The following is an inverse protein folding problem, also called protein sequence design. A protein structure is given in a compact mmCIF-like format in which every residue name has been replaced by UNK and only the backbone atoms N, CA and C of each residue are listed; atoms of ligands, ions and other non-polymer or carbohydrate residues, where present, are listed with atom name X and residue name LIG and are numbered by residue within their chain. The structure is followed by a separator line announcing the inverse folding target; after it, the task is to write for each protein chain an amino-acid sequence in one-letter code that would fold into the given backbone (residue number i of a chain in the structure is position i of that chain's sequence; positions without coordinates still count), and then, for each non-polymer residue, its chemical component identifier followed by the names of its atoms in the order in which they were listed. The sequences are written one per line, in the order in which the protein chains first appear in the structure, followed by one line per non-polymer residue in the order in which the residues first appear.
data_IF_038102506192
#
_entry.id   IF_038102506192
#
_cell.length_a   1.000
_cell.length_b   1.000
_cell.length_c   1.000
_cell.angle_alpha   90.00
_cell.angle_beta   90.00
_cell.angle_gamma   90.00
#
_symmetry.space_group_name_H-M   'P 1'
#
loop_
_entity.id
_entity.type
_entity.pdbx_description
1 polymer ?
#
# COMPACT_ATOMS: atom_id res chain seq x y z
N UNK A 1 0.75 -17.68 13.63
CA UNK A 1 0.29 -18.83 13.14
C UNK A 1 -1.39 -18.98 13.06
N UNK A 2 -1.77 -17.97 13.07
CA UNK A 2 -3.04 -17.66 12.76
C UNK A 2 -3.84 -18.02 11.41
N UNK A 3 -2.49 -17.11 10.24
CA UNK A 3 -2.98 -17.08 9.31
C UNK A 3 -2.93 -18.99 8.58
N UNK A 4 -1.61 -19.57 9.43
CA UNK A 4 -1.43 -21.17 8.75
C UNK A 4 -2.78 -21.97 8.73
N UNK A 5 -3.38 -21.52 9.79
CA UNK A 5 -4.74 -22.29 10.45
C UNK A 5 -5.91 -21.96 9.58
N UNK A 6 -5.92 -20.88 9.65
CA UNK A 6 -7.02 -20.03 8.52
C UNK A 6 -6.97 -20.70 7.19
N UNK A 7 -6.12 -20.60 6.59
CA UNK A 7 -5.61 -20.96 4.96
C UNK A 7 -6.22 -22.52 4.81
N UNK A 8 -5.46 -23.53 5.79
CA UNK A 8 -5.95 -24.80 6.02
C UNK A 8 -7.56 -25.65 6.15
N UNK A 9 -8.21 -24.23 6.90
CA UNK A 9 -9.76 -24.53 6.58
C UNK A 9 -10.15 -24.25 5.32
N UNK A 10 -9.89 -23.25 4.99
CA UNK A 10 -10.40 -22.62 3.33
C UNK A 10 -9.33 -21.77 2.82
N UNK A 11 -8.74 -23.05 1.71
CA UNK A 11 -7.80 -22.55 0.55
C UNK A 11 -8.19 -21.45 0.01
N UNK A 12 -7.50 -20.27 -0.73
CA UNK A 12 -8.43 -19.71 -1.41
C UNK A 12 -8.75 -18.09 -0.99
N UNK A 13 -8.81 -17.80 0.77
CA UNK A 13 -9.41 -16.97 1.70
C UNK A 13 -8.63 -15.97 0.80
N UNK A 14 -9.04 -14.75 0.57
CA UNK A 14 -8.39 -13.31 -0.01
C UNK A 14 -8.28 -12.84 1.67
N UNK A 15 -7.00 -12.46 1.66
CA UNK A 15 -5.92 -12.06 2.37
C UNK A 15 -5.75 -10.67 2.33
N UNK A 16 -6.32 -9.24 3.00
CA UNK A 16 -5.65 -7.85 2.53
C UNK A 16 -4.99 -7.23 3.87
N UNK A 17 -3.58 -7.18 2.89
CA UNK A 17 -2.91 -6.30 3.11
C UNK A 17 -2.99 -4.92 3.45
N UNK A 18 -2.85 -3.98 4.70
CA UNK A 18 -2.88 -2.59 4.55
C UNK A 18 -1.48 -1.94 4.80
N UNK A 19 -0.76 -1.56 3.55
CA UNK A 19 0.03 -1.48 3.15
C UNK A 19 -0.05 0.24 4.34
N UNK A 20 0.86 0.59 4.82
CA UNK A 20 0.87 2.09 5.70
C UNK A 20 1.81 3.01 5.03
N UNK A 21 3.11 2.24 4.47
CA UNK A 21 3.98 2.95 3.54
C UNK A 21 5.31 2.77 4.69
N UNK A 22 4.71 2.36 5.87
CA UNK A 22 6.09 2.07 6.84
C UNK A 22 6.82 0.88 7.54
N UNK A 23 5.92 0.12 6.42
CA UNK A 23 6.35 -1.30 6.42
C UNK A 23 7.91 -1.64 6.57
N UNK A 24 8.78 -2.09 7.23
CA UNK A 24 10.39 -2.65 7.44
C UNK A 24 10.21 -3.37 5.65
N UNK A 25 11.29 -3.19 5.19
CA UNK A 25 11.86 -4.07 4.24
C UNK A 25 11.70 -5.23 4.27
N UNK A 26 11.94 -6.06 6.03
CA UNK A 26 12.03 -7.53 5.88
C UNK A 26 10.77 -7.65 6.33
N UNK A 27 9.82 -7.18 6.44
CA UNK A 27 8.10 -7.45 6.59
C UNK A 27 7.67 -7.75 4.98
N UNK A 28 8.09 -7.06 4.42
CA UNK A 28 7.29 -7.44 2.68
C UNK A 28 8.48 -8.91 2.52
N UNK A 29 9.55 -9.47 2.47
CA UNK A 29 10.28 -10.20 2.04
C UNK A 29 9.38 -11.13 2.88
N UNK A 30 9.12 -11.36 4.29
CA UNK A 30 8.21 -12.36 5.13
C UNK A 30 6.95 -12.31 4.54
N UNK A 31 6.16 -11.62 4.11
CA UNK A 31 4.79 -11.83 3.17
C UNK A 31 4.89 -12.48 2.36
N UNK A 32 5.65 -12.33 1.45
CA UNK A 32 5.92 -12.95 0.20
C UNK A 32 6.49 -14.22 0.69
N UNK A 33 7.24 -14.29 1.03
CA UNK A 33 7.84 -15.92 1.74
C UNK A 33 6.68 -16.61 1.97
N UNK A 34 5.69 -16.03 3.04
CA UNK A 34 4.42 -16.62 3.57
C UNK A 34 3.31 -16.97 2.69
N UNK A 35 3.09 -16.06 1.52
CA UNK A 35 2.31 -15.65 0.16
C UNK A 35 3.00 -17.05 -0.56
N UNK A 36 4.15 -17.09 -1.08
CA UNK A 36 4.74 -18.13 -1.59
C UNK A 36 4.53 -19.87 -1.09
N UNK A 37 4.90 -19.99 -0.06
CA UNK A 37 4.64 -21.43 1.17
C UNK A 37 3.17 -21.23 0.99
N UNK A 38 2.40 -20.81 1.47
CA UNK A 38 0.79 -20.68 1.75
C UNK A 38 0.07 -20.68 0.39
N UNK A 39 0.59 -20.29 -0.67
CA UNK A 39 0.03 -19.96 -1.49
C UNK A 39 -1.80 -18.64 -1.16
N UNK A 40 -1.30 -18.29 -1.10
CA UNK A 40 -2.61 -17.58 -0.38
C UNK A 40 -2.90 -16.25 -1.49
N UNK A 41 -4.12 -16.06 -1.62
CA UNK A 41 -4.66 -14.90 -2.57
C UNK A 41 -4.59 -13.15 -1.73
N UNK A 42 -3.68 -13.12 -1.58
CA UNK A 42 -3.02 -11.68 -1.32
C UNK A 42 -3.81 -10.68 -2.15
N UNK A 43 -4.10 -9.25 -0.95
CA UNK A 43 -4.62 -8.20 -1.76
C UNK A 43 -3.76 -7.23 -1.29
N UNK A 44 -2.91 -5.99 -1.60
CA UNK A 44 -2.36 -5.10 -0.91
C UNK A 44 -2.95 -3.86 -0.95
N UNK A 45 -3.64 -3.11 -0.25
CA UNK A 45 -4.12 -2.10 -0.13
C UNK A 45 -2.90 -0.99 0.39
N UNK A 46 -2.90 0.10 -0.59
CA UNK A 46 -2.16 1.08 -0.02
C UNK A 46 -2.84 2.27 0.16
N UNK A 47 -2.55 3.23 1.05
CA UNK A 47 -2.68 4.63 1.36
C UNK A 47 -2.72 5.41 0.64
N UNK A 48 -3.29 5.69 -0.42
CA UNK A 48 -3.04 6.63 -1.66
C UNK A 48 -2.98 8.15 -1.08
N UNK A 49 -1.53 8.46 -0.16
CA UNK A 49 -1.32 9.87 0.63
C UNK A 49 -0.70 10.47 -1.02
N UNK A 50 -1.97 10.85 -1.50
CA UNK A 50 -1.64 12.07 -2.85
C UNK A 50 -1.52 13.15 -2.09
N UNK A 51 -0.19 13.92 -1.66
CA UNK A 51 -0.23 15.08 -0.80
C UNK A 51 -0.24 16.36 -2.26
N UNK A 52 -1.93 16.63 -1.92
CA UNK A 52 -2.22 17.63 -2.71
C UNK A 52 -1.99 19.32 -2.39
N UNK A 53 -0.51 19.16 -2.88
CA UNK A 53 -0.09 20.42 -2.94
C UNK A 53 -0.05 21.04 -4.11
N UNK A 54 -0.83 21.18 -4.56
CA UNK A 54 -0.97 21.82 -6.03
C UNK A 54 -1.74 23.35 -5.48
N UNK A 55 -0.55 23.74 -5.02
CA UNK A 55 -0.28 25.41 -5.23
C UNK A 55 0.24 26.14 -5.92
N UNK A 56 0.28 25.72 -6.72
CA UNK A 56 1.09 26.56 -8.48
C UNK A 56 0.06 27.64 -8.80
N UNK A 57 -0.72 28.24 -8.11
CA UNK A 57 -1.06 29.95 -8.86
C UNK A 57 -1.12 30.93 -8.35
N UNK A 58 0.65 31.52 -8.20
CA UNK A 58 0.88 32.75 -8.29
C UNK A 58 1.58 33.13 -9.38
N UNK A 59 1.06 33.10 -10.68
CA UNK A 59 1.83 33.65 -11.99
C UNK A 59 0.55 34.50 -12.76
N UNK A 60 0.16 35.62 -11.77
CA UNK A 60 -1.04 36.63 -12.18
C UNK A 60 -0.77 37.84 -11.09
N UNK A 61 0.65 38.49 -11.00
CA UNK A 61 0.05 40.27 -11.82
C UNK A 61 1.34 40.73 -11.74
N UNK A 62 1.89 41.30 -12.76
CA UNK A 62 2.73 42.66 -13.10
C UNK A 62 2.61 42.61 -14.47
N UNK A 63 1.31 43.05 -14.97
CA UNK A 63 1.79 44.44 -16.23
C UNK A 63 1.42 46.13 -15.72
N UNK A 64 2.45 46.29 -16.21
CA UNK A 64 2.39 47.94 -15.97
C UNK A 64 3.33 48.55 -15.70
N UNK A 65 4.00 49.43 -16.32
CA UNK A 65 4.47 50.58 -16.55
C UNK A 65 6.11 51.31 -16.53
N UNK A 66 6.41 51.54 -18.08
CA UNK A 66 7.22 52.15 -18.05
C UNK A 66 8.06 51.96 -20.25
#
# INVERSE_FOLDING_TARGET
MSLHLVNQIHPDIPVILTDTGYLFPETYRFIDELTDKLKLNLKVYRANRKRRLAGSTLRQTVGTGR
#
